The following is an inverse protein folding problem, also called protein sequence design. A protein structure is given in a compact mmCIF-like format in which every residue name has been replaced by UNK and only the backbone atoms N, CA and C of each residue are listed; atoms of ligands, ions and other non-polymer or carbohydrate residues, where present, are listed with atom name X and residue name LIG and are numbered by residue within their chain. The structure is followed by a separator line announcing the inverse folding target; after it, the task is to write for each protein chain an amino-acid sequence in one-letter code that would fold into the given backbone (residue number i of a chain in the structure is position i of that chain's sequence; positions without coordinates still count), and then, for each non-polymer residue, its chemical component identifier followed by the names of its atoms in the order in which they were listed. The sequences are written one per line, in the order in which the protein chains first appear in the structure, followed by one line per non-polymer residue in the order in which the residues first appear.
data_IF_902693388031
#
_entry.id   IF_902693388031
#
_cell.length_a   1.000
_cell.length_b   1.000
_cell.length_c   1.000
_cell.angle_alpha   90.00
_cell.angle_beta   90.00
_cell.angle_gamma   90.00
#
_symmetry.space_group_name_H-M   'P 1'
#
loop_
_entity.id
_entity.type
_entity.pdbx_description
1 polymer ?
#
# COMPACT_ATOMS: atom_id res chain seq x y z
N UNK A 1 25.45 42.24 28.48
CA UNK A 1 23.54 42.38 28.62
C UNK A 1 23.14 41.75 27.55
N UNK A 2 23.06 40.10 27.80
CA UNK A 2 22.81 39.23 26.95
C UNK A 2 21.33 39.23 26.60
N UNK A 3 20.92 39.83 25.89
CA UNK A 3 19.44 39.25 24.98
C UNK A 3 19.18 37.89 24.70
N UNK A 4 19.04 36.69 25.47
CA UNK A 4 18.49 35.60 25.04
C UNK A 4 16.63 35.68 24.24
N UNK A 5 17.04 35.23 22.87
CA UNK A 5 16.15 35.68 21.87
C UNK A 5 15.45 34.27 22.16
N UNK A 6 14.56 33.81 23.38
CA UNK A 6 13.87 32.37 23.19
C UNK A 6 12.97 32.32 22.16
N UNK A 7 13.34 31.36 21.04
CA UNK A 7 12.90 31.25 20.24
C UNK A 7 11.13 30.39 20.34
N UNK A 8 10.02 31.38 20.37
CA UNK A 8 8.64 30.49 20.87
C UNK A 8 8.22 29.06 19.86
N UNK A 9 8.76 27.80 20.08
CA UNK A 9 8.48 26.79 19.00
C UNK A 9 6.93 26.96 19.20
N UNK A 10 6.04 27.27 18.33
CA UNK A 10 4.87 26.98 18.06
C UNK A 10 4.58 25.67 17.76
N UNK A 11 4.02 24.71 18.74
CA UNK A 11 3.69 23.68 18.92
C UNK A 11 2.72 23.18 18.01
N UNK A 12 2.58 23.33 16.61
CA UNK A 12 1.96 23.42 15.55
C UNK A 12 1.62 21.96 15.51
N UNK A 13 0.04 21.15 16.13
CA UNK A 13 -0.23 19.97 16.24
C UNK A 13 -0.77 19.93 14.46
N UNK A 14 -0.10 18.77 14.50
CA UNK A 14 -0.32 18.31 13.02
C UNK A 14 -0.86 17.97 12.41
N UNK A 15 -1.33 18.07 11.20
CA UNK A 15 -2.96 17.99 10.48
C UNK A 15 -2.92 16.36 10.72
N UNK A 16 -3.83 15.75 11.03
CA UNK A 16 -4.23 14.11 10.50
C UNK A 16 -4.47 13.93 9.26
N UNK A 17 -3.70 12.81 9.33
CA UNK A 17 -3.82 11.90 8.02
C UNK A 17 -4.96 12.03 7.74
N UNK A 18 -4.68 11.73 6.27
CA UNK A 18 -5.88 11.00 5.17
C UNK A 18 -6.06 9.60 5.75
N UNK A 19 -7.34 8.98 6.45
CA UNK A 19 -7.68 7.82 6.70
C UNK A 19 -8.22 7.33 5.83
N UNK A 20 -8.12 5.93 4.91
CA UNK A 20 -8.31 5.10 4.18
C UNK A 20 -9.13 3.61 4.59
N UNK A 21 -10.00 3.93 4.87
CA UNK A 21 -10.49 2.13 6.02
C UNK A 21 -11.17 1.05 4.63
N UNK A 22 -10.49 0.33 4.89
CA UNK A 22 -11.54 -0.88 3.84
C UNK A 22 -12.78 -1.28 4.73
N UNK A 23 -13.68 -1.23 3.83
CA UNK A 23 -14.94 -2.11 3.78
C UNK A 23 -14.85 -2.78 4.62
N UNK A 24 -13.92 -4.15 3.75
CA UNK A 24 -14.06 -5.18 3.99
C UNK A 24 -12.39 -5.69 4.64
N UNK A 25 -11.78 -5.27 5.59
CA UNK A 25 -10.96 -6.06 6.51
C UNK A 25 -10.10 -7.11 5.75
N UNK A 26 -10.81 -7.82 5.94
CA UNK A 26 -10.63 -9.43 5.47
C UNK A 26 -9.96 -9.21 3.67
N UNK A 27 -10.69 -8.51 3.09
CA UNK A 27 -10.04 -8.72 1.76
C UNK A 27 -9.81 -7.32 0.81
N UNK A 28 -8.42 -7.52 0.43
CA UNK A 28 -8.30 -6.18 -0.49
C UNK A 28 -8.78 -5.82 -1.78
N UNK A 29 -9.45 -6.84 -2.00
CA UNK A 29 -10.23 -6.90 -3.22
C UNK A 29 -11.82 -6.67 -3.39
N UNK A 30 -12.23 -6.35 -4.05
CA UNK A 30 -13.68 -6.32 -4.53
C UNK A 30 -14.07 -5.91 -3.15
N UNK A 31 -13.67 -4.75 -2.79
CA UNK A 31 -14.21 -3.89 -1.16
C UNK A 31 -13.78 -2.52 -1.72
N UNK A 32 -14.16 -1.56 -1.25
CA UNK A 32 -14.29 0.01 -1.02
C UNK A 32 -13.17 0.54 0.02
N UNK A 33 -12.53 2.16 -0.28
CA UNK A 33 -11.61 2.71 0.66
C UNK A 33 -12.67 3.87 1.49
N UNK A 34 -12.67 3.72 2.17
CA UNK A 34 -13.83 4.31 3.24
C UNK A 34 -13.14 5.99 3.86
N UNK A 35 -13.46 6.71 3.67
CA UNK A 35 -12.74 8.42 3.93
C UNK A 35 -13.98 9.03 5.10
N UNK A 36 -14.03 9.15 6.56
CA UNK A 36 -15.41 9.20 7.12
C UNK A 36 -16.25 8.57 7.03
N UNK A 37 -16.57 7.07 6.88
CA UNK A 37 -17.69 6.11 6.10
C UNK A 37 -17.77 6.58 5.21
N UNK A 38 -17.35 7.31 4.23
CA UNK A 38 -18.11 7.38 2.84
C UNK A 38 -16.62 7.08 1.86
N UNK A 39 -17.18 5.72 1.43
CA UNK A 39 -16.46 5.67 -0.09
C UNK A 39 -15.87 6.60 -1.27
N UNK A 40 -14.92 6.34 -0.91
CA UNK A 40 -13.87 7.36 -2.16
C UNK A 40 -13.45 6.54 -3.20
N UNK A 41 -12.98 5.46 -3.00
CA UNK A 41 -12.09 4.21 -4.08
C UNK A 41 -13.26 3.12 -3.79
N UNK A 42 -13.12 2.63 -5.13
CA UNK A 42 -13.56 1.35 -5.36
C UNK A 42 -12.60 0.26 -5.97
N UNK A 43 -12.45 -0.78 -4.95
CA UNK A 43 -11.40 -1.63 -5.74
C UNK A 43 -12.11 -2.78 -6.49
N UNK A 44 -12.15 -2.88 -7.82
CA UNK A 44 -13.23 -3.91 -8.11
C UNK A 44 -12.24 -5.32 -9.21
N UNK A 45 -12.08 -6.23 -9.02
CA UNK A 45 -11.44 -7.40 -9.64
C UNK A 45 -12.42 -8.06 -10.99
N UNK A 46 -12.05 -7.91 -11.99
CA UNK A 46 -13.37 -7.62 -13.24
C UNK A 46 -13.88 -8.95 -13.56
N UNK A 47 -12.37 -9.75 -13.85
CA UNK A 47 -12.79 -10.91 -14.85
C UNK A 47 -12.42 -12.31 -13.37
N UNK A 48 -13.05 -13.35 -14.33
CA UNK A 48 -13.02 -14.91 -13.23
C UNK A 48 -11.93 -14.89 -12.53
N UNK A 49 -10.41 -14.85 -13.22
CA UNK A 49 -9.67 -15.34 -12.69
C UNK A 49 -8.95 -14.34 -11.96
N UNK A 50 -9.52 -13.25 -11.53
CA UNK A 50 -8.76 -12.28 -10.49
C UNK A 50 -7.79 -11.58 -11.31
N UNK A 51 -7.18 -11.80 -12.31
CA UNK A 51 -5.92 -11.12 -13.10
C UNK A 51 -6.25 -9.39 -12.76
N UNK A 52 -7.50 -8.56 -13.49
CA UNK A 52 -7.68 -7.52 -13.55
C UNK A 52 -8.13 -6.74 -12.39
N UNK A 53 -7.41 -6.17 -11.40
CA UNK A 53 -7.82 -5.02 -10.67
C UNK A 53 -7.76 -3.57 -11.09
N UNK A 54 -8.90 -3.28 -10.95
CA UNK A 54 -9.26 -1.54 -11.13
C UNK A 54 -9.54 -0.93 -9.72
N UNK A 55 -8.50 0.42 -9.83
CA UNK A 55 -8.86 0.82 -8.64
C UNK A 55 -9.45 2.58 -9.37
N UNK A 56 -10.77 2.99 -8.61
CA UNK A 56 -11.60 3.93 -9.08
C UNK A 56 -12.03 5.03 -8.31
N UNK A 57 -11.56 6.31 -8.74
CA UNK A 57 -11.74 7.08 -7.34
C UNK A 57 -13.74 7.59 -7.50
N UNK A 58 -14.23 7.20 -6.92
CA UNK A 58 -15.55 7.28 -6.97
C UNK A 58 -16.26 8.92 -6.96
N UNK A 59 -15.32 9.71 -6.12
CA UNK A 59 -15.70 11.19 -6.70
C UNK A 59 -15.56 11.70 -7.56
N UNK A 60 -14.73 11.32 -9.13
CA UNK A 60 -14.31 11.60 -9.95
C UNK A 60 -14.95 10.59 -10.73
N UNK A 61 -15.24 9.62 -11.04
CA UNK A 61 -15.38 8.37 -11.40
C UNK A 61 -14.77 7.94 -12.66
N UNK A 62 -13.28 7.87 -11.92
CA UNK A 62 -12.35 7.49 -12.95
C UNK A 62 -11.56 6.64 -12.21
N UNK A 63 -10.72 6.27 -13.69
CA UNK A 63 -10.03 5.01 -12.98
C UNK A 63 -8.61 5.73 -12.43
N UNK A 64 -7.70 5.56 -11.52
CA UNK A 64 -6.67 5.83 -11.11
C UNK A 64 -5.84 4.95 -11.08
N UNK A 65 -6.05 3.33 -11.34
CA UNK A 65 -4.69 2.77 -11.70
C UNK A 65 -5.64 1.57 -11.90
N UNK A 66 -4.85 0.72 -13.36
CA UNK A 66 -5.88 -0.83 -13.41
C UNK A 66 -4.02 -1.78 -13.51
N UNK A 67 -4.13 -3.03 -12.39
CA UNK A 67 -3.49 -3.30 -11.91
C UNK A 67 -3.83 -4.96 -12.86
N UNK A 68 -2.78 -5.33 -13.62
CA UNK A 68 -2.74 -6.57 -14.45
C UNK A 68 -2.14 -7.85 -14.38
N UNK A 69 -2.84 -9.02 -13.87
CA UNK A 69 -1.46 -9.90 -13.00
C UNK A 69 -1.53 -10.98 -14.51
N UNK A 70 -0.84 -11.92 -15.01
CA UNK A 70 -0.93 -12.35 -15.96
C UNK A 70 0.44 -13.64 -15.71
N UNK A 71 0.02 -14.87 -16.05
CA UNK A 71 0.14 -16.30 -15.43
C UNK A 71 1.15 -16.69 -16.26
N UNK A 72 1.17 -15.81 -17.45
CA UNK A 72 2.93 -16.37 -18.30
C UNK A 72 3.40 -15.51 -18.58
N UNK A 73 3.36 -13.56 -18.00
CA UNK A 73 3.77 -12.50 -18.89
C UNK A 73 4.13 -12.37 -17.40
N UNK A 74 4.87 -10.87 -17.42
CA UNK A 74 5.35 -10.22 -15.97
C UNK A 74 3.92 -9.43 -15.95
N UNK A 75 3.31 -9.43 -14.82
CA UNK A 75 2.31 -8.50 -14.05
C UNK A 75 2.31 -6.44 -14.78
N UNK A 76 1.67 -6.08 -14.35
CA UNK A 76 1.74 -4.68 -15.30
C UNK A 76 0.57 -3.89 -14.32
N UNK A 77 0.94 -2.74 -14.57
CA UNK A 77 0.27 -1.79 -13.52
C UNK A 77 0.16 -0.53 -14.67
N UNK A 78 -1.10 0.60 -15.01
CA UNK A 78 -1.34 1.29 -15.51
C UNK A 78 -2.20 2.57 -15.00
N UNK A 79 -1.17 3.61 -15.37
CA UNK A 79 -1.66 4.43 -14.29
C UNK A 79 -2.38 6.06 -15.18
N UNK A 80 -3.65 6.14 -15.36
CA UNK A 80 -4.40 6.91 -16.73
C UNK A 80 -3.54 8.64 -16.86
N UNK A 81 -3.39 8.87 -15.41
CA UNK A 81 -2.78 10.17 -15.28
C UNK A 81 -1.40 9.96 -15.25
N UNK A 82 -0.32 9.26 -15.08
CA UNK A 82 0.76 9.09 -15.02
C UNK A 82 1.16 8.08 -16.02
N UNK A 83 2.98 8.36 -16.08
CA UNK A 83 3.74 7.53 -17.09
C UNK A 83 2.91 7.66 -18.30
N UNK A 84 2.82 8.97 -19.24
CA UNK A 84 2.19 9.01 -20.08
C UNK A 84 0.47 8.24 -20.37
N UNK A 85 0.07 7.91 -19.19
CA UNK A 85 -1.08 6.90 -19.79
C UNK A 85 -0.97 5.51 -20.09
N UNK A 86 1.01 5.21 -20.09
CA UNK A 86 1.43 3.74 -20.76
C UNK A 86 0.87 2.70 -19.62
N UNK A 87 1.02 1.53 -19.74
CA UNK A 87 1.11 0.31 -19.02
C UNK A 87 2.60 0.15 -18.55
N UNK A 88 3.18 0.23 -17.15
CA UNK A 88 4.29 -0.26 -17.02
C UNK A 88 4.52 -2.01 -16.60
N UNK A 89 5.33 -2.32 -16.38
CA UNK A 89 6.02 -3.54 -15.74
C UNK A 89 5.82 -3.41 -13.94
N UNK A 90 4.96 -4.29 -13.55
CA UNK A 90 5.04 -4.43 -12.13
C UNK A 90 6.38 -4.35 -11.58
N UNK A 91 7.51 -4.82 -11.84
CA UNK A 91 8.83 -4.99 -11.26
C UNK A 91 9.72 -3.67 -11.72
N UNK A 92 9.38 -3.19 -12.61
CA UNK A 92 10.10 -2.01 -13.01
C UNK A 92 9.49 -0.87 -12.31
N UNK A 93 8.39 -0.79 -11.59
CA UNK A 93 7.54 0.36 -10.74
C UNK A 93 7.70 0.10 -9.50
N UNK A 94 8.10 -1.26 -9.34
CA UNK A 94 7.58 -1.34 -7.99
C UNK A 94 8.53 -2.98 -7.30
N UNK A 95 9.99 -2.87 -7.51
CA UNK A 95 10.76 -3.82 -7.21
C UNK A 95 10.94 -4.25 -5.65
N UNK A 96 10.82 -5.46 -5.41
CA UNK A 96 11.38 -6.17 -3.92
C UNK A 96 12.83 -5.68 -3.83
N UNK A 97 13.38 -5.35 -2.79
CA UNK A 97 14.97 -4.85 -2.31
C UNK A 97 15.42 -5.44 -0.84
N UNK A 98 16.14 -5.83 -0.92
CA UNK A 98 16.79 -6.37 0.88
C UNK A 98 17.46 -5.53 1.50
N UNK A 99 16.84 -4.55 2.65
CA UNK A 99 17.62 -3.51 3.20
C UNK A 99 18.62 -4.45 4.19
N UNK A 100 19.71 -3.63 4.60
CA UNK A 100 20.99 -3.90 5.26
C UNK A 100 20.51 -4.32 6.30
N UNK A 101 19.14 -4.15 7.06
CA UNK A 101 18.99 -5.02 8.06
C UNK A 101 18.73 -6.55 7.88
N UNK A 102 18.57 -6.73 6.45
CA UNK A 102 18.05 -8.32 6.22
C UNK A 102 16.59 -8.44 5.58
N UNK A 103 15.87 -7.18 5.88
CA UNK A 103 14.22 -7.53 5.82
C UNK A 103 13.69 -6.96 4.37
N UNK A 104 13.12 -7.48 4.29
CA UNK A 104 12.21 -7.16 2.81
C UNK A 104 11.35 -5.60 2.78
N UNK A 105 12.13 -4.91 1.61
CA UNK A 105 11.04 -4.05 1.49
C UNK A 105 10.78 -3.50 0.08
N UNK A 106 10.16 -2.76 -0.51
CA UNK A 106 9.82 -2.53 -2.19
C UNK A 106 9.63 -0.71 -2.44
N UNK A 107 10.90 -0.84 -3.58
CA UNK A 107 10.83 0.29 -3.65
C UNK A 107 9.72 0.54 -4.91
N UNK A 108 8.98 1.45 -4.73
CA UNK A 108 8.50 2.36 -5.44
C UNK A 108 9.04 3.34 -6.69
N UNK A 109 9.17 3.51 -7.93
CA UNK A 109 9.64 4.36 -9.12
C UNK A 109 8.25 5.22 -9.60
N UNK A 110 8.27 6.34 -9.07
CA UNK A 110 7.51 7.05 -9.21
C UNK A 110 7.67 8.57 -10.40
N UNK A 111 6.83 9.01 -10.94
CA UNK A 111 7.43 9.99 -11.57
C UNK A 111 7.40 11.44 -10.55
N UNK A 112 7.23 11.31 -9.55
CA UNK A 112 7.08 12.03 -8.61
C UNK A 112 8.23 11.55 -7.29
N UNK A 113 9.34 10.85 -7.36
CA UNK A 113 9.97 10.53 -6.61
C UNK A 113 10.58 8.92 -6.29
N UNK A 114 11.45 8.76 -5.55
CA UNK A 114 11.35 6.76 -5.54
C UNK A 114 10.86 7.07 -4.10
N UNK A 115 9.78 6.16 -3.95
CA UNK A 115 9.75 5.91 -2.45
C UNK A 115 9.80 4.33 -1.73
N UNK A 116 9.73 4.07 -0.65
CA UNK A 116 9.88 2.58 0.33
C UNK A 116 9.07 2.21 0.99
N UNK A 117 8.49 1.41 0.78
CA UNK A 117 7.47 0.38 1.47
C UNK A 117 8.59 -0.38 2.39
N UNK A 118 8.22 -0.36 3.59
CA UNK A 118 9.47 -1.47 4.58
C UNK A 118 8.09 -1.74 5.84
N UNK A 119 8.36 -2.89 6.04
CA UNK A 119 7.90 -3.59 7.51
C UNK A 119 8.28 -2.43 8.37
N UNK A 120 6.85 -2.33 9.52
CA UNK A 120 7.29 -1.75 10.48
C UNK A 120 6.85 -2.07 11.85
N UNK A 121 7.33 -2.89 13.01
CA UNK A 121 6.86 -3.14 14.09
C UNK A 121 5.75 -2.79 14.59
N UNK A 122 5.17 -1.74 14.46
CA UNK A 122 4.73 -0.87 15.66
C UNK A 122 3.03 -0.45 14.31
N UNK A 123 3.35 -0.15 13.08
CA UNK A 123 2.52 0.43 11.99
C UNK A 123 2.74 -0.88 10.62
N UNK A 124 2.54 -2.04 11.18
CA UNK A 124 2.90 -2.89 9.94
C UNK A 124 3.60 -3.19 8.62
N UNK A 125 2.90 -1.82 8.18
CA UNK A 125 3.84 -1.18 6.58
C UNK A 125 3.79 0.35 6.70
N UNK A 126 4.86 0.21 6.51
CA UNK A 126 5.25 2.25 6.11
C UNK A 126 5.62 2.56 5.22
N UNK A 127 5.80 3.45 3.90
CA UNK A 127 6.17 4.15 3.06
C UNK A 127 6.40 5.48 3.73
N UNK A 128 7.92 5.64 3.29
CA UNK A 128 9.04 6.65 2.97
C UNK A 128 9.59 7.04 1.53
N UNK A 129 10.07 8.36 1.82
CA UNK A 129 11.33 8.45 0.80
C UNK A 129 12.16 7.57 0.85
N UNK A 130 12.58 7.18 -0.38
CA UNK A 130 14.07 6.50 -0.63
C UNK A 130 15.25 6.79 0.28
N UNK A 131 15.57 8.17 0.09
CA UNK A 131 16.37 9.04 0.57
C UNK A 131 16.15 9.16 1.68
N UNK A 132 15.07 9.48 2.38
CA UNK A 132 14.70 9.86 4.08
C UNK A 132 14.30 8.69 4.44
N UNK A 133 14.16 7.77 5.47
CA UNK A 133 13.40 7.13 6.19
C UNK A 133 12.90 7.61 7.15
N UNK A 134 13.24 8.22 7.85
CA UNK A 134 12.18 9.19 8.85
C UNK A 134 11.24 9.60 8.81
N UNK A 135 10.90 10.44 7.46
CA UNK A 135 9.84 11.19 7.07
C UNK A 135 8.76 10.15 6.59
N UNK A 136 7.73 9.46 7.35
CA UNK A 136 6.75 8.88 6.94
C UNK A 136 5.85 9.36 6.38
N UNK A 137 5.21 8.72 5.08
CA UNK A 137 4.14 9.69 4.09
C UNK A 137 3.11 8.74 4.28
N UNK A 138 3.15 7.48 4.69
CA UNK A 138 2.10 6.52 4.16
C UNK A 138 2.37 5.69 5.48
N UNK A 139 1.25 4.83 5.98
CA UNK A 139 1.15 3.93 6.84
C UNK A 139 0.26 2.67 7.32
N UNK A 140 0.13 1.51 7.58
CA UNK A 140 -1.03 0.71 7.33
C UNK A 140 -1.54 0.86 9.13
N UNK A 141 -2.51 1.02 9.35
CA UNK A 141 -3.53 0.72 10.85
C UNK A 141 -3.91 -0.36 10.76
N UNK A 142 -3.55 -1.52 11.59
CA UNK A 142 -3.96 -2.67 11.47
C UNK A 142 -4.54 -2.72 12.93
N UNK A 143 -5.94 -2.69 13.45
CA UNK A 143 -6.59 -2.55 14.63
C UNK A 143 -7.80 -3.01 14.52
N UNK A 144 -8.24 -4.46 14.73
CA UNK A 144 -8.83 -5.20 14.50
C UNK A 144 -10.56 -4.64 15.41
N UNK A 145 -11.22 -3.86 14.40
CA UNK A 145 -11.94 -4.25 13.26
C UNK A 145 -11.89 -3.77 11.57
N UNK A 146 -10.72 -2.72 12.60
CA UNK A 146 -10.09 -1.27 11.35
C UNK A 146 -8.73 -1.97 10.27
N UNK A 147 -8.66 -2.46 9.15
CA UNK A 147 -7.54 -1.41 8.11
C UNK A 147 -7.90 -0.88 7.44
N UNK A 148 -6.96 0.00 8.26
CA UNK A 148 -7.11 1.18 7.18
C UNK A 148 -5.34 1.94 6.87
N UNK A 149 -5.39 2.66 5.10
CA UNK A 149 -4.39 3.07 4.81
C UNK A 149 -4.29 4.68 5.45
N UNK A 150 -3.47 4.80 6.15
CA UNK A 150 -3.41 6.64 6.78
C UNK A 150 -2.37 7.37 6.20
N UNK A 151 -2.20 7.99 4.94
CA UNK A 151 -1.90 8.94 4.05
C UNK A 151 -1.23 10.13 4.49
N UNK A 152 -0.22 10.53 4.95
CA UNK A 152 0.10 12.38 5.55
C UNK A 152 -0.40 13.02 4.06
N UNK A 153 -0.91 14.41 4.33
CA UNK A 153 -1.18 15.80 3.49
C UNK A 153 -0.21 15.78 2.76
N UNK A 154 0.63 15.59 3.39
CA UNK A 154 2.17 15.84 2.06
C UNK A 154 2.49 14.87 1.07
N UNK A 155 1.37 13.53 1.43
CA UNK A 155 1.42 12.65 0.11
C UNK A 155 -0.02 12.38 -0.32
N UNK A 156 -0.80 13.34 -0.28
CA UNK A 156 -2.17 13.26 -0.97
C UNK A 156 -2.00 13.45 -2.55
N UNK A 157 -0.94 13.44 -2.77
CA UNK A 157 -0.94 14.33 -4.28
C UNK A 157 -0.38 12.48 -5.28
N UNK A 158 -0.13 11.95 -4.55
CA UNK A 158 0.34 10.46 -5.09
C UNK A 158 -0.49 9.31 -5.31
N UNK A 159 -1.53 9.67 -4.15
CA UNK A 159 -2.49 8.63 -3.88
C UNK A 159 -2.69 7.63 -5.34
N UNK A 160 -2.76 7.79 -6.31
CA UNK A 160 -2.59 7.35 -6.98
C UNK A 160 -2.05 6.21 -7.77
N UNK A 161 -0.86 6.44 -6.82
CA UNK A 161 0.42 5.51 -7.01
C UNK A 161 0.42 4.84 -5.84
N UNK A 162 0.18 5.44 -4.67
CA UNK A 162 0.35 4.90 -3.09
C UNK A 162 -1.06 3.91 -3.11
N UNK A 163 -1.94 4.02 -3.49
CA UNK A 163 -2.99 3.01 -3.01
C UNK A 163 -2.52 1.66 -3.93
N UNK A 164 -1.98 1.49 -5.45
CA UNK A 164 -2.08 0.47 -5.79
C UNK A 164 -1.11 -0.27 -5.20
N UNK A 165 0.21 0.34 -4.74
CA UNK A 165 1.04 -0.05 -3.83
C UNK A 165 0.62 -0.76 -2.73
N UNK A 166 -0.14 -0.24 -1.89
CA UNK A 166 -0.89 -1.24 -0.86
C UNK A 166 -1.68 -1.82 -1.13
N UNK A 167 -2.23 -2.09 -2.04
CA UNK A 167 -3.31 -3.16 -2.53
C UNK A 167 -2.18 -4.15 -3.41
N UNK A 168 -1.81 -4.05 -3.99
CA UNK A 168 -0.53 -5.23 -4.19
C UNK A 168 0.34 -5.97 -3.04
N UNK A 169 0.77 -5.19 -1.89
CA UNK A 169 1.65 -5.66 -1.31
C UNK A 169 0.14 -6.63 0.18
N UNK A 170 -0.89 -5.90 0.43
CA UNK A 170 -1.86 -6.52 1.26
C UNK A 170 -2.08 -8.15 0.54
N UNK A 171 -2.76 -8.00 -0.71
CA UNK A 171 -2.64 -9.20 -1.45
C UNK A 171 -1.85 -10.17 -1.53
N UNK A 172 -0.06 -9.81 -1.08
CA UNK A 172 1.41 -11.02 -1.13
C UNK A 172 1.13 -11.15 0.30
N UNK A 173 0.67 -10.21 0.83
CA UNK A 173 1.21 -11.05 2.60
C UNK A 173 0.23 -12.11 2.85
N UNK A 174 -0.99 -11.72 2.38
CA UNK A 174 -2.34 -12.77 2.83
C UNK A 174 -2.19 -14.05 1.57
N UNK A 175 -1.47 -13.90 0.60
CA UNK A 175 -0.74 -15.07 -0.27
C UNK A 175 0.47 -15.78 0.58
N UNK A 176 1.17 -15.30 1.22
CA UNK A 176 2.41 -15.78 1.61
C UNK A 176 1.54 -16.21 3.18
N UNK A 177 0.74 -15.83 4.13
CA UNK A 177 -0.04 -16.31 4.98
C UNK A 177 -0.44 -17.67 4.79
N UNK A 178 -1.42 -17.72 4.04
CA UNK A 178 -1.90 -18.80 2.83
C UNK A 178 -0.79 -19.53 2.57
N UNK A 179 0.17 -19.77 2.24
CA UNK A 179 0.99 -20.96 2.13
C UNK A 179 1.94 -21.26 3.09
N UNK A 180 1.95 -20.77 4.31
CA UNK A 180 2.55 -20.93 5.94
C UNK A 180 1.59 -21.95 6.50
N UNK A 181 0.14 -21.44 6.47
CA UNK A 181 -0.79 -22.34 7.03
C UNK A 181 -1.09 -23.54 6.33
N UNK A 182 -1.11 -23.76 4.83
CA UNK A 182 -1.28 -25.18 4.34
C UNK A 182 -0.16 -25.89 4.34
N UNK A 183 1.16 -25.36 4.52
CA UNK A 183 2.11 -26.35 4.82
C UNK A 183 2.18 -26.94 6.28
N UNK A 184 1.67 -25.74 7.47
CA UNK A 184 1.68 -26.69 8.61
C UNK A 184 0.35 -27.30 8.86
N UNK A 185 -0.91 -27.51 7.96
CA UNK A 185 -1.73 -28.40 7.93
C UNK A 185 -1.14 -29.32 7.36
N UNK A 186 -0.58 -29.81 6.44
CA UNK A 186 -0.03 -31.13 5.91
C UNK A 186 0.96 -31.70 6.28
N UNK A 187 1.89 -30.92 7.22
CA UNK A 187 2.40 -31.35 8.45
C UNK A 187 2.20 -31.70 10.12
N UNK A 188 1.40 -31.70 10.37
CA UNK A 188 0.56 -31.93 11.09
C UNK A 188 -0.93 -32.88 10.72
N UNK A 189 -0.91 -33.37 9.45
CA UNK A 189 -2.14 -34.21 8.97
C UNK A 189 -1.27 -35.96 8.83
N UNK A 190 0.61 -35.74 8.48
CA UNK A 190 1.60 -36.29 8.52
C UNK A 190 1.99 -36.81 9.67
N UNK A 191 1.79 -36.40 10.64
CA UNK A 191 2.13 -36.18 11.85
C UNK A 191 1.11 -37.35 12.63
N UNK A 192 -0.13 -36.99 12.41
CA UNK A 192 -1.24 -37.58 13.08
C UNK A 192 -1.55 -39.20 12.58
N UNK A 193 -1.09 -39.49 11.14
CA UNK A 193 -0.87 -41.00 10.48
C UNK A 193 -0.11 -41.43 11.05
N UNK A 194 1.17 -41.49 11.93
CA UNK A 194 2.51 -41.84 12.05
C UNK A 194 2.38 -42.95 13.04
#
# INVERSE_FOLDING_TARGET
MDLRTDSQVKLTNPEPPLELVLEKPASPLNTRLLVNGKPWFKISTVDRDANITNITDLRTNEVVATISRRMFLSDKVKFPRRFGGKSVKKNDWMSEVKLSTGQNAWVINSESGKFLWKWDSAQRLVLTPENDTDHTLAFVKDEPPVLALCVKRSAEGSLDEIIPGFIILEQRMKLDTKQTSTWDGHAMAAFAAS
#
